data_IF_884573211912
#
_entry.id   IF_884573211912
#
_cell.length_a   1.000
_cell.length_b   1.000
_cell.length_c   1.000
_cell.angle_alpha   90.00
_cell.angle_beta   90.00
_cell.angle_gamma   90.00
#
_symmetry.space_group_name_H-M   'P 1'
#
loop_
_entity.id
_entity.type
_entity.pdbx_description
1 polymer ?
#
# COMPACT_ATOMS: atom_id res chain seq x y z
N UNK A 1 11.15 21.06 1.06
CA UNK A 1 11.06 19.87 1.25
C UNK A 1 9.87 19.86 -0.13
N UNK A 2 8.82 18.96 -0.03
CA UNK A 2 7.85 19.32 -1.37
C UNK A 2 7.39 18.07 -0.67
N UNK A 3 5.73 18.25 -1.18
CA UNK A 3 4.81 17.17 -0.62
C UNK A 3 4.35 16.41 -2.10
N UNK A 4 4.40 15.02 -1.67
CA UNK A 4 4.16 14.36 -3.44
C UNK A 4 2.82 13.55 -2.62
N UNK A 5 1.82 13.08 -4.05
CA UNK A 5 1.19 11.89 -3.66
C UNK A 5 1.57 10.85 -4.75
N UNK A 6 1.54 9.76 -4.10
CA UNK A 6 2.07 8.33 -4.98
C UNK A 6 0.99 7.98 -5.02
N UNK A 7 1.00 6.93 -6.57
CA UNK A 7 -0.21 6.20 -6.22
C UNK A 7 -0.05 5.14 -7.12
N UNK A 8 -0.55 3.75 -6.76
CA UNK A 8 -0.04 2.53 -7.31
C UNK A 8 -0.65 2.29 -8.68
N UNK A 9 -2.09 2.51 -9.00
CA UNK A 9 -2.55 2.37 -9.93
C UNK A 9 -3.57 1.31 -10.16
N UNK A 10 -3.15 1.04 -8.87
CA UNK A 10 -4.75 -0.12 -8.38
C UNK A 10 -5.91 1.29 -8.15
N UNK A 11 -6.94 0.76 -8.94
CA UNK A 11 -8.23 1.69 -8.53
C UNK A 11 -9.37 0.52 -8.30
N UNK A 12 -9.48 0.45 -6.93
CA UNK A 12 -10.39 -0.42 -6.09
C UNK A 12 -11.59 0.50 -5.86
N UNK A 13 -12.36 -0.25 -5.04
CA UNK A 13 -13.54 0.59 -4.54
C UNK A 13 -12.57 2.08 -3.94
N UNK A 14 -11.64 2.20 -3.60
CA UNK A 14 -10.92 3.18 -3.26
C UNK A 14 -9.52 3.62 -3.89
N UNK A 15 -8.94 4.50 -4.54
CA UNK A 15 -8.03 5.14 -4.76
C UNK A 15 -6.89 5.20 -3.93
N UNK A 16 -5.61 3.65 -3.87
CA UNK A 16 -4.89 3.79 -3.21
C UNK A 16 -3.55 4.90 -3.01
N UNK A 17 -3.59 5.68 -2.09
CA UNK A 17 -2.20 6.54 -2.58
C UNK A 17 -1.52 6.91 -1.29
N UNK A 18 -0.66 7.40 -1.36
CA UNK A 18 0.63 8.10 -0.14
C UNK A 18 0.99 9.21 -0.14
N UNK A 19 0.62 10.15 0.92
CA UNK A 19 1.35 11.04 0.43
C UNK A 19 2.51 11.34 1.44
N UNK A 20 3.61 11.78 1.01
CA UNK A 20 5.36 11.76 1.37
C UNK A 20 6.42 12.90 1.04
N UNK A 21 6.47 13.50 2.25
CA UNK A 21 7.58 14.86 2.05
C UNK A 21 8.39 14.28 2.23
N UNK A 22 8.82 14.78 0.97
CA UNK A 22 10.62 14.80 0.51
C UNK A 22 11.39 15.43 0.08
N UNK A 23 12.59 15.14 -0.37
CA UNK A 23 13.30 16.80 -1.28
C UNK A 23 13.30 16.51 -3.00
N UNK A 24 12.98 15.75 -3.15
CA UNK A 24 12.67 15.41 -4.41
C UNK A 24 11.43 14.13 -4.90
N UNK A 25 11.31 13.90 -6.11
CA UNK A 25 10.32 12.87 -6.34
C UNK A 25 11.25 11.23 -6.29
N UNK A 26 12.88 11.18 -6.53
CA UNK A 26 13.19 9.84 -6.28
C UNK A 26 13.10 9.28 -4.51
N UNK A 27 13.44 10.47 -3.78
CA UNK A 27 13.27 9.94 -2.32
C UNK A 27 11.84 10.03 -2.05
N UNK A 28 10.84 10.40 -2.45
CA UNK A 28 9.69 10.52 -2.06
C UNK A 28 9.03 8.75 -2.79
N UNK A 29 9.35 8.18 -4.00
CA UNK A 29 9.63 7.19 -4.76
C UNK A 29 9.95 6.13 -3.92
N UNK A 30 11.20 6.43 -3.88
CA UNK A 30 11.64 5.05 -2.68
C UNK A 30 10.67 5.17 -1.50
N UNK A 31 10.44 6.05 -0.98
CA UNK A 31 9.80 5.95 0.62
C UNK A 31 8.40 5.17 0.42
N UNK A 32 7.55 5.81 -0.61
CA UNK A 32 6.09 5.63 -1.31
C UNK A 32 6.51 3.84 -1.19
N UNK A 33 7.35 3.48 -2.06
CA UNK A 33 7.48 2.04 -2.43
C UNK A 33 7.27 1.01 -1.40
N UNK A 34 8.20 1.43 0.01
CA UNK A 34 8.53 0.83 1.22
C UNK A 34 6.83 0.55 1.84
N UNK A 35 6.09 2.30 1.65
CA UNK A 35 5.11 1.85 2.75
C UNK A 35 3.80 1.32 2.00
N UNK A 36 4.13 1.26 0.52
CA UNK A 36 3.08 0.09 -0.14
C UNK A 36 3.38 -1.48 0.60
N UNK A 37 4.67 -1.67 0.26
CA UNK A 37 5.02 -2.97 0.24
C UNK A 37 4.95 -3.40 1.90
N UNK A 38 5.18 -2.60 2.97
CA UNK A 38 4.58 -3.12 4.25
C UNK A 38 3.10 -3.24 4.51
N UNK A 39 2.56 -2.32 3.82
CA UNK A 39 0.97 -3.01 3.60
C UNK A 39 0.68 -3.90 2.90
N UNK A 40 1.44 -4.61 1.75
CA UNK A 40 1.35 -5.91 1.27
C UNK A 40 1.58 -6.99 2.33
N UNK A 41 2.69 -6.80 2.89
CA UNK A 41 3.49 -7.73 4.05
C UNK A 41 2.50 -7.72 5.34
N UNK A 42 2.04 -6.60 5.59
CA UNK A 42 0.94 -6.65 7.19
C UNK A 42 0.09 -7.69 6.57
N UNK A 43 -0.19 -7.32 5.81
CA UNK A 43 -2.37 -8.52 4.80
C UNK A 43 -1.49 -9.40 4.31
N UNK A 44 -0.39 -10.06 4.26
CA UNK A 44 0.04 -11.44 4.14
C UNK A 44 0.14 -12.28 5.40
N UNK A 45 0.87 -11.12 6.34
CA UNK A 45 0.89 -12.02 7.86
C UNK A 45 -0.04 -12.26 8.50
N UNK A 46 -1.45 -10.97 8.53
CA UNK A 46 -2.72 -10.85 8.93
C UNK A 46 -3.45 -12.74 8.07
N UNK A 47 -3.34 -12.72 7.03
CA UNK A 47 -4.17 -13.72 6.59
C UNK A 47 -3.39 -14.74 7.12
N UNK A 48 -2.33 -15.05 6.83
CA UNK A 48 -1.41 -16.91 6.83
C UNK A 48 -1.98 -16.88 8.52
N UNK A 49 -1.94 -15.92 9.67
CA UNK A 49 -2.26 -15.58 11.01
C UNK A 49 -4.15 -16.49 10.96
N UNK A 50 -4.75 -15.49 9.77
CA UNK A 50 -6.11 -16.32 10.15
C UNK A 50 -6.20 -18.15 9.68
N UNK A 51 -5.61 -18.64 8.11
CA UNK A 51 -5.41 -19.85 7.87
C UNK A 51 -5.08 -20.91 9.26
N UNK A 52 -3.64 -19.94 9.80
CA UNK A 52 -3.17 -21.27 10.78
C UNK A 52 -3.97 -21.15 11.61
N UNK A 53 -5.02 -19.78 12.31
CA UNK A 53 -5.94 -20.41 13.27
C UNK A 53 -7.20 -21.29 13.24
N UNK A 54 -7.59 -20.91 11.63
CA UNK A 54 -8.33 -22.03 10.94
C UNK A 54 -8.39 -23.21 11.07
N UNK A 55 -6.56 -23.59 10.61
CA UNK A 55 -6.15 -24.90 10.34
C UNK A 55 -6.28 -25.40 11.38
N UNK A 56 -6.10 -25.05 12.86
CA UNK A 56 -5.99 -25.72 14.33
C UNK A 56 -7.25 -25.77 14.43
N UNK A 57 -8.73 -24.87 14.11
CA UNK A 57 -9.90 -25.40 14.33
C UNK A 57 -10.96 -26.47 13.20
N UNK A 58 -10.23 -26.57 12.04
CA UNK A 58 -11.20 -27.22 10.68
C UNK A 58 -10.57 -27.81 10.46
N UNK A 59 -9.21 -28.27 10.32
CA UNK A 59 -8.17 -29.03 9.77
C UNK A 59 -7.63 -28.66 8.17
N UNK A 60 -7.15 -29.25 7.42
CA UNK A 60 -6.47 -28.54 6.29
C UNK A 60 -7.31 -28.47 5.15
N UNK A 61 -8.17 -29.36 4.84
CA UNK A 61 -9.11 -29.06 3.99
C UNK A 61 -10.16 -27.44 4.01
N UNK A 62 -10.40 -27.03 4.96
CA UNK A 62 -10.87 -25.34 5.36
C UNK A 62 -10.16 -24.89 4.96
N UNK A 63 -9.05 -24.77 6.00
CA UNK A 63 -7.61 -23.73 5.74
C UNK A 63 -6.96 -23.63 4.05
N UNK A 64 -7.14 -24.52 3.15
CA UNK A 64 -6.21 -24.72 2.24
C UNK A 64 -7.58 -23.71 0.94
N UNK A 65 -9.20 -24.22 1.44
CA UNK A 65 -10.40 -23.16 0.57
C UNK A 65 -10.11 -22.00 1.19
N UNK A 66 -9.82 -21.62 2.59
CA UNK A 66 -9.90 -20.61 2.75
C UNK A 66 -8.42 -19.60 2.22
N UNK A 67 -7.39 -20.04 1.96
CA UNK A 67 -6.03 -19.77 1.77
C UNK A 67 -6.63 -19.06 -0.01
N UNK A 68 -6.74 -20.04 -0.75
CA UNK A 68 -7.54 -19.66 -2.12
C UNK A 68 -8.09 -18.50 -2.04
N UNK A 69 -9.45 -17.92 -1.16
CA UNK A 69 -10.43 -16.93 -1.32
C UNK A 69 -9.83 -15.88 -0.44
N UNK A 70 -8.65 -16.09 0.25
CA UNK A 70 -8.04 -14.69 1.28
C UNK A 70 -6.74 -14.28 -0.08
N UNK A 71 -6.08 -14.85 -0.78
CA UNK A 71 -5.23 -14.58 -1.74
C UNK A 71 -5.09 -13.32 -2.11
N UNK A 72 -3.47 -12.46 -1.59
CA UNK A 72 -3.84 -11.17 -1.34
C UNK A 72 -4.30 -10.95 -2.77
N UNK A 73 -4.73 -10.34 -3.47
CA UNK A 73 -4.55 -9.59 -4.88
C UNK A 73 -3.95 -8.58 -4.92
N UNK A 74 -2.67 -8.80 -4.84
CA UNK A 74 -1.06 -7.70 -5.11
C UNK A 74 -0.47 -8.24 -6.26
N UNK A 75 -0.37 -7.67 -7.40
CA UNK A 75 1.01 -7.96 -8.40
C UNK A 75 2.35 -7.31 -7.74
N UNK A 76 3.12 -7.77 -8.68
CA UNK A 76 4.32 -7.20 -8.89
C UNK A 76 4.17 -5.72 -8.74
N UNK A 77 3.44 -5.33 -9.62
CA UNK A 77 3.26 -3.73 -10.24
C UNK A 77 2.67 -3.07 -8.76
N UNK A 78 1.86 -3.76 -8.19
CA UNK A 78 1.09 -2.70 -6.86
C UNK A 78 2.28 -1.70 -5.77
N UNK A 79 3.73 -2.28 -5.88
CA UNK A 79 4.77 -1.28 -5.32
C UNK A 79 6.06 -1.09 -6.27
N UNK A 80 5.18 -1.43 -7.41
CA UNK A 80 6.79 -1.18 -8.85
C UNK A 80 6.43 0.37 -9.67
N UNK A 81 4.85 -0.27 -10.01
CA UNK A 81 4.52 0.77 -10.86
C UNK A 81 3.72 2.24 -10.18
N UNK A 82 4.42 2.73 -9.80
CA UNK A 82 3.80 3.86 -8.94
C UNK A 82 4.22 5.24 -9.99
N UNK A 83 2.45 6.46 -9.87
CA UNK A 83 2.52 7.28 -10.23
C UNK A 83 2.77 8.55 -9.39
N UNK A 84 3.90 9.37 -9.77
CA UNK A 84 3.81 10.62 -8.49
C UNK A 84 3.76 11.57 -9.45
N UNK A 85 3.02 12.90 -8.09
CA UNK A 85 2.49 13.59 -8.81
C UNK A 85 3.08 14.66 -7.45
N UNK A 86 3.77 16.09 -7.54
CA UNK A 86 4.09 16.86 -6.97
C UNK A 86 2.76 17.56 -6.44
N UNK A 87 2.70 17.83 -5.07
CA UNK A 87 1.36 18.72 -4.83
C UNK A 87 1.62 20.30 -4.36
N UNK A 88 2.72 20.28 -4.06
CA UNK A 88 3.33 21.25 -3.51
C UNK A 88 5.06 21.58 -3.26
N UNK A 89 5.65 22.51 -4.21
CA UNK A 89 7.17 22.32 -4.02
C UNK A 89 7.88 23.00 -3.16
N UNK A 90 6.89 23.50 -1.87
CA UNK A 90 7.40 24.10 -0.29
C UNK A 90 6.66 24.09 0.81
N UNK A 91 7.10 22.74 1.60
CA UNK A 91 6.14 22.82 2.71
C UNK A 91 6.73 22.61 3.93
N UNK A 92 7.69 24.33 3.44
CA UNK A 92 8.30 24.98 4.95
C UNK A 92 7.25 26.17 5.56
N UNK A 93 6.04 26.45 4.75
CA UNK A 93 5.04 27.47 5.44
C UNK A 93 4.08 26.68 6.29
N UNK A 94 3.35 27.04 7.46
CA UNK A 94 2.07 26.48 8.44
C UNK A 94 1.30 25.80 7.93
N UNK A 95 1.01 25.95 6.89
CA UNK A 95 -0.60 25.34 6.03
C UNK A 95 -0.23 24.98 4.40
N UNK A 96 -0.62 24.04 4.26
CA UNK A 96 -1.01 23.45 2.71
C UNK A 96 -2.34 22.65 2.96
N UNK A 97 -2.79 23.04 1.52
CA UNK A 97 -4.40 22.35 1.37
C UNK A 97 -4.41 22.69 0.04
N UNK A 98 -4.61 21.43 -0.36
CA UNK A 98 -5.82 21.56 -2.29
C UNK A 98 -6.99 21.29 -1.61
N UNK A 99 -7.50 22.88 -2.68
CA UNK A 99 -9.26 22.60 -2.46
C UNK A 99 -9.63 21.65 -3.86
N UNK A 100 -10.35 20.53 -3.51
CA UNK A 100 -11.11 20.05 -4.35
C UNK A 100 -12.95 19.97 -4.14
#
# INVERSE_FOLDING_TARGET
MKLFKVKNGFTGFVDVNVLVIAKDEREALESAKLEFRKVVDDDIIKINKQIEKERKKFGDIFADRLKESLRPIYDENYYNNLEIICLCDDVSNEWIGEIE
#
